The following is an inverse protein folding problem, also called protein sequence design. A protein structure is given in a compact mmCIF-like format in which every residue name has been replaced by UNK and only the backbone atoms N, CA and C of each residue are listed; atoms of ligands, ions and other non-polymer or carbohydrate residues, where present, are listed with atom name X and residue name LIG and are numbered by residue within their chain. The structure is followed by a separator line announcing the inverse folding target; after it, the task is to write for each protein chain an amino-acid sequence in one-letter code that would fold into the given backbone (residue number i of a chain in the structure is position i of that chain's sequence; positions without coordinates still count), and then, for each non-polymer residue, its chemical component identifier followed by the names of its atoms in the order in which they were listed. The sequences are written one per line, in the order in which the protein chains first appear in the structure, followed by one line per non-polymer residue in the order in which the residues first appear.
data_IF_247289364331
#
_entry.id   IF_247289364331
#
_cell.length_a   1.000
_cell.length_b   1.000
_cell.length_c   1.000
_cell.angle_alpha   90.00
_cell.angle_beta   90.00
_cell.angle_gamma   90.00
#
_symmetry.space_group_name_H-M   'P 1'
#
loop_
_entity.id
_entity.type
_entity.pdbx_description
1 polymer ?
#
# COMPACT_ATOMS: atom_id res chain seq x y z
N UNK A 1 -18.90 -5.47 11.62
CA UNK A 1 -18.99 -5.88 13.47
C UNK A 1 -18.74 -4.54 13.93
N UNK A 2 -18.82 -3.77 14.44
CA UNK A 2 -18.99 -2.59 15.98
C UNK A 2 -18.81 -3.11 16.92
N UNK A 3 -17.32 -3.32 16.99
CA UNK A 3 -17.11 -3.54 18.19
C UNK A 3 -16.45 -2.73 19.47
N UNK A 4 -17.66 -2.82 20.38
CA UNK A 4 -17.77 -1.77 21.66
C UNK A 4 -17.07 -2.10 22.47
N UNK A 5 -16.46 -3.09 22.62
CA UNK A 5 -15.10 -3.65 23.73
C UNK A 5 -13.61 -3.28 23.52
N UNK A 6 -13.19 -2.63 24.26
CA UNK A 6 -11.95 -2.37 24.33
C UNK A 6 -11.13 -3.72 24.39
N UNK A 7 -10.76 -4.71 24.59
CA UNK A 7 -9.89 -5.55 25.09
C UNK A 7 -8.36 -5.20 24.74
N UNK A 8 -7.61 -5.75 25.59
CA UNK A 8 -5.86 -6.04 25.53
C UNK A 8 -6.19 -7.45 24.97
N UNK A 9 -5.16 -7.17 23.65
CA UNK A 9 -4.78 -8.28 23.23
C UNK A 9 -3.20 -7.95 22.18
N UNK A 10 -3.00 -9.10 22.01
CA UNK A 10 -1.91 -9.29 21.27
C UNK A 10 -1.68 -9.54 20.07
N UNK A 11 -1.14 -9.16 18.96
CA UNK A 11 -0.76 -9.23 17.96
C UNK A 11 0.18 -10.45 17.54
N UNK A 12 -0.67 -11.79 16.94
CA UNK A 12 0.25 -12.71 16.52
C UNK A 12 0.43 -12.62 15.16
N UNK A 13 1.51 -12.45 14.42
CA UNK A 13 2.20 -12.52 13.38
C UNK A 13 2.76 -13.42 12.86
N UNK A 14 2.62 -14.54 11.45
CA UNK A 14 2.54 -15.42 11.48
C UNK A 14 3.56 -16.07 10.09
N UNK A 15 4.05 -16.40 9.47
CA UNK A 15 4.99 -17.07 8.19
C UNK A 15 4.70 -18.47 7.92
N UNK A 16 4.07 -18.29 6.83
CA UNK A 16 3.18 -19.97 6.62
C UNK A 16 3.95 -20.38 5.43
N UNK A 17 4.51 -21.32 5.24
CA UNK A 17 5.27 -21.86 3.63
C UNK A 17 3.29 -22.56 2.96
N UNK A 18 3.59 -22.13 1.75
CA UNK A 18 2.61 -21.49 0.82
C UNK A 18 2.58 -23.13 -0.19
N UNK A 19 3.01 -24.28 -0.08
CA UNK A 19 3.01 -25.11 -1.08
C UNK A 19 2.88 -26.54 0.39
N UNK A 20 3.31 -26.33 1.46
CA UNK A 20 3.05 -27.69 2.77
C UNK A 20 1.87 -26.95 3.50
N UNK A 21 1.78 -25.38 3.92
CA UNK A 21 1.02 -25.34 4.77
C UNK A 21 1.62 -24.73 6.14
N UNK A 22 2.92 -25.10 6.26
CA UNK A 22 3.40 -25.43 7.22
C UNK A 22 4.26 -23.81 8.30
N UNK A 23 3.96 -23.92 9.07
CA UNK A 23 4.18 -22.61 10.01
C UNK A 23 6.01 -22.68 10.23
N UNK A 24 6.65 -21.61 9.46
CA UNK A 24 7.71 -21.52 9.56
C UNK A 24 8.85 -20.62 10.35
N UNK A 25 7.73 -19.74 11.13
CA UNK A 25 7.92 -18.70 11.84
C UNK A 25 6.79 -17.43 12.59
N UNK A 26 6.39 -17.61 13.90
CA UNK A 26 6.07 -16.63 14.31
C UNK A 26 6.42 -15.26 15.48
N UNK A 27 5.33 -14.24 15.20
CA UNK A 27 6.32 -13.49 16.36
C UNK A 27 4.78 -12.48 17.26
N UNK A 28 5.01 -12.47 18.69
CA UNK A 28 3.72 -11.79 19.07
C UNK A 28 4.40 -10.17 19.62
N UNK A 29 3.50 -9.35 19.49
CA UNK A 29 3.49 -8.05 19.54
C UNK A 29 1.98 -7.15 19.99
N UNK A 30 2.14 -6.25 20.21
CA UNK A 30 1.54 -5.44 21.01
C UNK A 30 0.57 -4.02 20.19
N UNK A 31 1.71 -4.58 18.73
CA UNK A 31 1.74 -3.32 17.91
C UNK A 31 0.76 -4.09 16.39
N UNK A 32 -0.01 -2.89 15.75
CA UNK A 32 -0.58 -3.28 14.66
C UNK A 32 0.60 -4.16 13.78
N UNK A 33 0.02 -4.57 12.30
CA UNK A 33 0.76 -5.00 11.29
C UNK A 33 1.75 -4.37 10.29
N UNK A 34 1.33 -3.08 10.37
CA UNK A 34 1.77 -2.17 9.55
C UNK A 34 3.38 -2.07 8.74
N UNK A 35 4.13 -2.19 10.29
CA UNK A 35 5.82 -2.23 10.63
C UNK A 35 6.10 -4.06 10.61
N UNK A 36 5.15 -5.07 10.45
CA UNK A 36 6.23 -6.12 11.02
C UNK A 36 6.33 -6.83 9.70
N UNK A 37 6.09 -6.91 8.28
CA UNK A 37 6.71 -7.26 7.35
C UNK A 37 8.33 -7.24 6.95
N UNK A 38 8.77 -6.49 7.09
CA UNK A 38 10.72 -6.22 6.78
C UNK A 38 10.98 -7.29 8.39
N UNK A 39 10.45 -7.29 9.15
CA UNK A 39 11.49 -8.11 10.57
C UNK A 39 10.76 -9.60 10.17
N UNK A 40 9.53 -10.13 9.61
CA UNK A 40 9.43 -11.14 9.36
C UNK A 40 10.09 -11.98 7.96
N UNK A 41 10.13 -11.02 7.05
CA UNK A 41 10.95 -10.98 6.16
C UNK A 41 12.50 -11.77 6.05
N UNK A 42 12.87 -10.72 6.99
CA UNK A 42 14.38 -11.13 7.43
C UNK A 42 14.82 -12.04 8.03
N UNK A 43 13.45 -12.74 9.32
CA UNK A 43 13.57 -13.97 9.15
C UNK A 43 13.18 -15.39 8.54
N UNK A 44 12.32 -15.18 7.80
CA UNK A 44 11.74 -16.07 7.08
C UNK A 44 12.75 -16.37 6.10
N UNK A 45 13.96 -14.97 5.57
CA UNK A 45 15.06 -15.25 4.82
C UNK A 45 15.68 -15.96 5.58
N UNK A 46 16.13 -15.96 6.56
CA UNK A 46 17.59 -16.46 7.33
C UNK A 46 16.74 -17.92 7.93
N UNK A 47 15.74 -18.40 8.09
CA UNK A 47 15.12 -19.85 8.12
C UNK A 47 15.24 -20.57 7.38
N UNK A 48 14.73 -19.84 5.91
CA UNK A 48 14.40 -20.64 4.79
C UNK A 48 16.28 -20.58 4.25
N UNK A 49 16.93 -20.05 4.88
CA UNK A 49 18.50 -20.25 3.82
C UNK A 49 17.69 -19.84 2.68
N UNK A 50 16.95 -19.21 1.24
CA UNK A 50 16.76 -18.90 0.40
C UNK A 50 16.35 -17.24 0.18
N UNK A 51 17.05 -16.94 -0.31
CA UNK A 51 17.35 -15.49 -1.21
C UNK A 51 16.52 -15.05 -2.07
N UNK A 52 15.60 -16.27 -2.45
CA UNK A 52 14.67 -15.31 -3.23
C UNK A 52 13.36 -16.04 -3.01
N UNK A 53 12.24 -15.78 -2.90
CA UNK A 53 11.08 -16.23 -2.75
C UNK A 53 9.97 -14.79 -2.74
N UNK A 54 8.80 -15.35 -3.05
CA UNK A 54 7.44 -14.52 -3.32
C UNK A 54 6.74 -14.16 -1.95
N UNK A 55 6.23 -13.33 -1.29
CA UNK A 55 5.84 -12.95 0.46
C UNK A 55 4.53 -12.67 -0.36
N UNK A 56 4.14 -13.13 0.51
CA UNK A 56 1.57 -12.85 0.03
C UNK A 56 1.78 -12.00 1.98
N UNK A 57 0.81 -10.89 1.96
CA UNK A 57 0.63 -9.70 2.75
C UNK A 57 -0.86 -9.28 2.81
N UNK A 58 -1.50 -8.95 3.33
CA UNK A 58 -2.86 -8.65 3.62
C UNK A 58 -2.83 -6.71 3.66
N UNK A 59 -3.43 -6.24 3.45
CA UNK A 59 -3.62 -4.65 3.27
C UNK A 59 -3.22 -3.96 4.37
N UNK A 60 -2.99 -4.70 5.84
CA UNK A 60 -2.82 -4.02 7.08
C UNK A 60 -1.49 -4.13 6.83
N UNK A 61 -0.25 -4.68 6.26
CA UNK A 61 0.94 -4.97 5.79
C UNK A 61 1.61 -3.30 4.88
N UNK A 62 0.54 -2.99 3.80
CA UNK A 62 0.68 -2.10 3.08
C UNK A 62 1.42 -0.46 3.20
N UNK A 63 2.75 -0.61 3.61
CA UNK A 63 3.60 0.72 3.63
C UNK A 63 4.27 0.33 2.91
N UNK A 64 5.04 2.06 2.36
CA UNK A 64 6.20 1.79 1.50
C UNK A 64 7.49 1.73 1.88
N UNK A 65 7.60 1.91 3.52
CA UNK A 65 8.77 1.59 4.08
C UNK A 65 9.35 0.47 4.22
N UNK A 66 7.88 -0.62 4.35
CA UNK A 66 7.60 -2.06 4.53
C UNK A 66 8.59 -3.00 3.12
N UNK A 67 7.48 -2.15 1.83
CA UNK A 67 7.71 -2.81 0.38
C UNK A 67 9.36 -2.12 0.05
N UNK A 68 9.81 -1.04 0.63
CA UNK A 68 11.64 -0.64 0.25
C UNK A 68 12.59 -1.85 0.92
N UNK A 69 11.84 -2.15 2.55
CA UNK A 69 12.24 -3.29 2.64
C UNK A 69 12.39 -4.87 2.09
N UNK A 70 11.01 -4.98 1.70
CA UNK A 70 11.16 -6.48 0.94
C UNK A 70 12.32 -6.26 -0.34
N UNK A 71 12.25 -5.14 -0.78
CA UNK A 71 12.84 -4.71 -2.42
C UNK A 71 14.59 -4.83 -1.73
N UNK A 72 14.88 -4.28 -1.03
CA UNK A 72 16.17 -4.15 -0.74
C UNK A 72 16.74 -5.46 -0.01
N UNK A 73 16.08 -6.28 0.25
CA UNK A 73 16.22 -7.72 0.83
C UNK A 73 16.10 -8.72 -0.86
N UNK A 74 16.06 -8.16 -1.70
CA UNK A 74 15.27 -9.13 -3.27
C UNK A 74 14.17 -10.01 -3.23
N UNK A 75 13.05 -9.60 -2.40
CA UNK A 75 12.32 -10.50 -2.14
C UNK A 75 10.78 -9.83 -2.79
N UNK A 76 10.29 -10.64 -3.35
CA UNK A 76 8.91 -10.21 -4.14
C UNK A 76 7.61 -9.96 -3.28
N UNK A 77 7.68 -8.89 -2.83
CA UNK A 77 6.14 -8.53 -1.80
C UNK A 77 5.08 -8.69 -2.35
N UNK A 78 3.61 -9.43 -2.78
CA UNK A 78 2.96 -9.23 -3.16
C UNK A 78 1.28 -8.56 -2.07
N UNK A 79 1.63 -7.44 -1.42
CA UNK A 79 0.58 -6.84 -0.35
C UNK A 79 -0.87 -6.01 -1.23
N UNK A 80 -1.69 -6.11 -0.43
CA UNK A 80 -3.29 -5.88 -0.67
C UNK A 80 -3.49 -4.85 -0.53
N UNK A 81 -3.95 -4.17 -1.76
CA UNK A 81 -3.98 -2.63 -1.77
C UNK A 81 -5.30 -2.40 -0.98
N UNK A 82 -5.04 -1.40 -0.49
CA UNK A 82 -6.31 -0.83 0.75
C UNK A 82 -6.77 0.14 -0.48
N UNK A 83 -8.54 0.08 -0.43
CA UNK A 83 -9.42 0.92 -0.64
C UNK A 83 -8.95 2.92 -0.57
N UNK A 84 -8.93 3.36 -2.09
CA UNK A 84 -8.88 4.99 -1.42
C UNK A 84 -9.42 5.09 -0.41
N UNK A 85 -8.18 6.44 0.22
CA UNK A 85 -9.49 7.13 1.83
C UNK A 85 -9.99 8.45 1.07
N UNK A 86 -9.97 8.79 -0.38
CA UNK A 86 -11.10 9.54 -1.00
C UNK A 86 -11.81 9.44 -1.89
N UNK A 87 -12.99 9.16 -2.32
CA UNK A 87 -13.01 9.27 -3.35
C UNK A 87 -13.59 10.96 -4.27
N UNK A 88 -13.79 10.80 -5.30
CA UNK A 88 -13.92 12.23 -6.62
C UNK A 88 -15.84 11.97 -6.21
N UNK A 89 -16.71 13.14 -6.52
CA UNK A 89 -17.95 12.91 -6.07
C UNK A 89 -18.46 12.13 -7.28
N UNK A 90 -17.56 12.02 -8.81
CA UNK A 90 -18.05 11.09 -10.12
C UNK A 90 -16.70 10.23 -9.65
N UNK A 91 -16.88 8.63 -9.56
CA UNK A 91 -16.15 7.81 -9.63
C UNK A 91 -14.54 7.53 -11.10
N UNK A 92 -14.79 8.83 -11.92
CA UNK A 92 -14.43 8.88 -12.93
C UNK A 92 -13.60 9.47 -13.14
N UNK A 93 -13.06 10.52 -11.85
CA UNK A 93 -12.14 11.13 -11.67
C UNK A 93 -11.54 10.98 -10.32
N UNK A 94 -11.74 9.80 -10.05
CA UNK A 94 -10.67 9.27 -8.88
C UNK A 94 -9.42 9.15 -9.42
N UNK A 95 -8.14 9.54 -8.27
CA UNK A 95 -6.71 9.58 -8.55
C UNK A 95 -6.36 8.89 -9.58
N UNK A 96 -6.56 7.49 -9.29
CA UNK A 96 -6.61 6.00 -9.99
C UNK A 96 -6.64 6.35 -12.08
N UNK A 97 -7.24 7.01 -12.38
CA UNK A 97 -7.82 7.98 -13.59
C UNK A 97 -6.92 9.11 -13.98
N UNK A 98 -5.82 9.44 -13.13
CA UNK A 98 -4.72 10.34 -13.20
C UNK A 98 -3.61 9.48 -13.65
N UNK A 99 -3.50 9.76 -15.04
CA UNK A 99 -1.98 9.27 -15.74
C UNK A 99 -0.70 10.05 -15.32
N UNK A 100 -0.03 9.14 -15.11
CA UNK A 100 1.25 9.93 -14.31
C UNK A 100 2.01 10.00 -15.45
N UNK A 101 2.69 11.37 -15.95
CA UNK A 101 4.15 11.10 -16.49
C UNK A 101 5.46 10.72 -15.62
N UNK A 102 6.46 9.72 -16.04
CA UNK A 102 7.66 9.26 -15.57
C UNK A 102 8.89 10.77 -15.35
N UNK A 103 8.77 10.84 -17.25
CA UNK A 103 9.60 11.65 -17.69
C UNK A 103 9.78 13.02 -17.67
N UNK A 104 8.12 13.78 -17.65
CA UNK A 104 7.97 15.16 -16.96
C UNK A 104 7.60 15.22 -15.41
N UNK A 105 7.35 14.35 -14.87
CA UNK A 105 7.09 14.65 -13.90
C UNK A 105 5.83 15.24 -13.39
N UNK A 106 4.87 15.15 -14.20
CA UNK A 106 2.94 15.07 -14.26
C UNK A 106 2.36 14.12 -14.13
N UNK A 107 0.93 15.10 -13.58
CA UNK A 107 0.07 14.30 -14.10
C UNK A 107 -0.82 15.11 -14.89
N UNK A 108 -1.47 14.40 -15.97
CA UNK A 108 -2.92 14.62 -16.80
C UNK A 108 -4.24 14.18 -16.30
N UNK A 109 -4.75 14.99 -15.96
CA UNK A 109 -6.37 14.22 -15.27
C UNK A 109 -7.19 13.90 -16.43
N UNK A 110 -8.48 13.35 -15.80
CA UNK A 110 -9.25 12.43 -17.30
C UNK A 110 -9.96 13.66 -17.98
N UNK A 111 -10.09 14.56 -17.62
CA UNK A 111 -10.60 16.38 -18.31
C UNK A 111 -9.22 16.90 -19.31
N UNK A 112 -8.20 16.14 -19.60
CA UNK A 112 -6.86 16.32 -20.39
C UNK A 112 -5.98 17.68 -19.75
N UNK A 113 -5.94 18.11 -18.67
CA UNK A 113 -5.57 19.46 -18.03
C UNK A 113 -4.30 18.44 -17.29
N UNK A 114 -3.10 19.03 -17.20
CA UNK A 114 -1.62 19.14 -16.70
C UNK A 114 -1.21 19.52 -15.52
N UNK A 115 -1.31 18.48 -14.14
CA UNK A 115 -1.03 19.24 -13.13
C UNK A 115 0.54 18.94 -13.09
N UNK A 116 1.04 19.88 -12.32
CA UNK A 116 2.45 20.14 -12.46
C UNK A 116 2.71 20.32 -10.59
N UNK A 117 4.15 19.59 -10.74
CA UNK A 117 4.51 20.02 -8.77
C UNK A 117 5.45 21.56 -9.33
N UNK A 118 5.95 21.75 -7.56
CA UNK A 118 6.76 22.97 -7.43
C UNK A 118 8.23 22.14 -7.09
N UNK A 119 8.12 20.82 -6.72
CA UNK A 119 9.42 20.06 -6.61
C UNK A 119 9.74 20.07 -5.21
N UNK A 120 9.04 20.83 -4.62
CA UNK A 120 9.12 21.06 -2.77
C UNK A 120 8.74 19.76 -2.30
N UNK A 121 9.46 19.34 -1.40
CA UNK A 121 8.95 17.93 -0.32
C UNK A 121 8.59 18.36 0.93
N UNK A 122 7.17 18.33 1.32
CA UNK A 122 5.78 17.88 2.22
C UNK A 122 5.93 16.75 2.80
N UNK A 123 6.06 16.97 4.41
CA UNK A 123 5.90 16.32 5.21
C UNK A 123 4.96 16.07 6.15
N UNK A 124 3.89 14.82 6.51
CA UNK A 124 3.45 14.54 7.01
C UNK A 124 3.32 13.85 8.34
N UNK A 125 2.47 14.32 9.77
CA UNK A 125 2.85 13.13 11.05
C UNK A 125 4.22 13.58 11.28
N UNK A 126 5.07 14.69 11.40
CA UNK A 126 6.24 15.13 11.59
C UNK A 126 6.62 14.55 12.92
N UNK A 127 5.27 14.46 13.76
CA UNK A 127 5.59 13.75 15.90
C UNK A 127 5.36 12.40 15.87
N UNK A 128 5.38 11.66 14.20
CA UNK A 128 4.96 10.43 14.52
C UNK A 128 6.52 9.35 14.02
N UNK A 129 7.03 8.36 14.61
CA UNK A 129 7.99 7.93 13.86
C UNK A 129 8.24 7.14 12.57
N UNK A 130 7.37 7.84 11.94
CA UNK A 130 7.48 7.55 10.49
C UNK A 130 6.85 8.63 9.78
N UNK A 131 6.86 9.63 9.48
CA UNK A 131 6.67 10.66 8.79
C UNK A 131 6.81 10.26 7.30
N UNK A 132 5.33 10.75 6.52
CA UNK A 132 5.44 10.31 5.04
C UNK A 132 5.39 12.25 4.41
N UNK A 133 6.66 11.57 3.19
CA UNK A 133 6.87 12.89 2.44
C UNK A 133 6.18 12.55 1.20
N UNK A 134 5.94 13.80 0.58
CA UNK A 134 5.19 13.66 -0.72
C UNK A 134 5.43 14.86 -1.64
N UNK A 135 5.14 14.90 -3.04
CA UNK A 135 5.16 15.98 -3.37
C UNK A 135 3.89 15.80 -3.77
N UNK A 136 3.07 17.74 -4.28
CA UNK A 136 2.17 18.03 -4.56
C UNK A 136 1.37 18.48 -6.12
N UNK A 137 0.68 17.95 -6.84
CA UNK A 137 0.45 18.35 -8.13
C UNK A 137 -0.79 19.28 -8.34
N UNK A 138 -0.84 19.73 -8.85
CA UNK A 138 -1.86 21.02 -8.94
C UNK A 138 -2.25 21.55 -10.43
N UNK A 139 -3.41 22.14 -10.72
CA UNK A 139 -3.01 23.31 -11.80
C UNK A 139 -4.10 24.17 -11.69
N UNK A 140 -4.35 25.54 -12.88
CA UNK A 140 -4.82 26.45 -12.65
C UNK A 140 -5.73 26.18 -13.18
N UNK A 141 -6.27 25.41 -14.26
CA UNK A 141 -7.10 24.96 -14.99
C UNK A 141 -8.35 24.50 -14.19
N UNK A 142 -8.34 24.14 -12.94
CA UNK A 142 -9.40 23.63 -11.94
C UNK A 142 -10.20 24.58 -11.89
N UNK A 143 -9.86 25.94 -12.18
CA UNK A 143 -10.59 27.17 -11.92
C UNK A 143 -12.15 27.01 -13.04
N UNK A 144 -11.71 27.07 -14.06
CA UNK A 144 -12.59 27.34 -14.80
C UNK A 144 -13.06 26.05 -15.43
N UNK A 145 -12.74 24.57 -14.66
CA UNK A 145 -12.79 23.36 -15.58
C UNK A 145 -14.40 23.04 -15.61
N UNK A 146 -15.03 22.89 -16.07
CA UNK A 146 -17.04 22.25 -16.60
C UNK A 146 -16.79 20.83 -16.01
N UNK A 147 -16.15 20.15 -15.30
CA UNK A 147 -16.11 18.99 -14.85
C UNK A 147 -15.69 18.99 -13.36
N UNK A 148 -15.55 20.61 -12.92
CA UNK A 148 -14.83 20.75 -11.62
C UNK A 148 -15.48 19.97 -10.60
N UNK A 149 -16.71 20.15 -10.55
CA UNK A 149 -18.32 19.70 -9.36
C UNK A 149 -17.90 18.48 -9.28
N UNK A 150 -17.74 17.60 -10.45
CA UNK A 150 -17.67 16.18 -10.54
C UNK A 150 -16.43 15.99 -9.76
N UNK A 151 -15.27 16.53 -10.01
CA UNK A 151 -13.95 16.19 -10.14
C UNK A 151 -13.51 16.52 -8.43
N UNK A 152 -13.55 17.30 -7.60
CA UNK A 152 -13.96 18.11 -6.00
C UNK A 152 -14.63 18.76 -6.07
N UNK A 153 -14.81 18.69 -4.64
CA UNK A 153 -15.10 19.77 -3.89
C UNK A 153 -14.01 20.30 -3.43
N UNK A 154 -13.10 20.57 -3.17
CA UNK A 154 -12.23 21.74 -2.94
C UNK A 154 -12.05 22.74 -3.57
N UNK A 155 -12.16 23.77 -2.58
CA UNK A 155 -12.10 25.80 -3.04
C UNK A 155 -11.19 25.96 -3.86
N UNK A 156 -9.58 25.43 -3.72
CA UNK A 156 -8.35 25.24 -4.86
C UNK A 156 -8.05 24.28 -6.07
N UNK A 157 -9.31 23.20 -6.14
CA UNK A 157 -9.20 22.83 -7.74
C UNK A 157 -8.41 20.93 -6.67
N UNK A 158 -8.53 20.49 -7.56
CA UNK A 158 -7.63 18.78 -7.39
C UNK A 158 -6.28 19.02 -7.03
N UNK A 159 -5.78 18.47 -5.85
CA UNK A 159 -4.57 18.30 -5.64
C UNK A 159 -4.27 16.63 -5.14
N UNK A 160 -3.29 16.57 -5.94
CA UNK A 160 -2.62 14.78 -5.84
C UNK A 160 -1.08 15.39 -5.37
N UNK A 161 -1.24 13.89 -4.19
CA UNK A 161 -0.25 13.81 -3.19
C UNK A 161 0.47 12.65 -3.91
N UNK A 162 1.73 13.08 -4.53
CA UNK A 162 2.26 11.77 -4.33
C UNK A 162 3.97 11.66 -3.57
N UNK A 163 3.22 10.42 -3.15
CA UNK A 163 4.07 9.78 -1.93
C UNK A 163 5.06 9.51 -2.52
N UNK A 164 6.33 9.67 -1.80
CA UNK A 164 7.97 9.09 -2.59
C UNK A 164 8.22 7.35 -2.36
N UNK A 165 7.54 6.73 -1.79
CA UNK A 165 7.46 5.24 -1.84
C UNK A 165 6.33 4.47 -3.48
N UNK A 166 5.94 6.16 -4.03
CA UNK A 166 4.64 5.47 -5.42
C UNK A 166 5.58 4.70 -6.35
N UNK A 167 6.45 4.94 -6.47
CA UNK A 167 7.03 3.73 -7.34
C UNK A 167 7.15 2.22 -7.03
N UNK A 168 7.14 1.84 -5.49
CA UNK A 168 6.82 0.69 -5.27
C UNK A 168 5.48 0.18 -5.24
N UNK A 169 4.57 1.33 -4.40
CA UNK A 169 3.24 0.78 -4.62
C UNK A 169 2.68 0.76 -6.21
N UNK A 170 3.44 1.02 -7.30
CA UNK A 170 3.10 1.01 -8.58
C UNK A 170 3.57 -0.43 -8.82
N UNK A 171 4.74 -0.83 -8.67
CA UNK A 171 5.45 -1.99 -8.63
C UNK A 171 4.71 -3.17 -8.16
N UNK A 172 4.06 -3.06 -6.74
CA UNK A 172 3.48 -3.85 -6.19
C UNK A 172 2.18 -3.87 -6.88
N UNK A 173 1.36 -3.12 -7.42
CA UNK A 173 0.63 -3.26 -7.79
C UNK A 173 0.72 -4.50 -9.52
N UNK A 174 1.60 -4.02 -10.41
CA UNK A 174 1.91 -4.48 -11.18
C UNK A 174 2.45 -6.09 -11.22
N UNK A 175 3.14 -6.25 -9.68
CA UNK A 175 3.54 -7.95 -9.65
C UNK A 175 2.23 -8.41 -9.30
N UNK A 176 1.17 -8.08 -8.41
CA UNK A 176 -0.39 -8.70 -7.90
C UNK A 176 -1.09 -9.04 -9.62
N UNK A 177 -0.66 -8.02 -10.63
CA UNK A 177 -1.41 -8.38 -11.92
C UNK A 177 -0.59 -9.26 -12.62
N UNK A 178 0.02 -9.37 -12.63
CA UNK A 178 1.25 -10.68 -13.20
C UNK A 178 1.07 -12.08 -12.24
N UNK A 179 0.77 -12.21 -10.99
CA UNK A 179 1.00 -13.63 -10.47
C UNK A 179 -0.68 -13.34 -9.77
N UNK A 180 -1.99 -13.03 -10.75
CA UNK A 180 -3.13 -12.60 -10.15
C UNK A 180 -3.47 -14.35 -9.34
N UNK A 181 -3.27 -15.74 -10.05
CA UNK A 181 -3.27 -16.95 -9.15
C UNK A 181 -2.98 -17.38 -7.74
N UNK A 182 -1.59 -16.54 -7.81
CA UNK A 182 -0.65 -16.46 -6.29
C UNK A 182 -1.40 -15.66 -5.10
N UNK A 183 -1.38 -14.61 -5.68
CA UNK A 183 -2.52 -13.71 -5.04
C UNK A 183 -3.85 -14.07 -4.30
N UNK A 184 -4.92 -14.81 -5.42
CA UNK A 184 -6.24 -15.24 -4.89
C UNK A 184 -5.65 -16.19 -3.76
N UNK A 185 -4.80 -16.78 -3.98
CA UNK A 185 -4.23 -18.50 -2.92
C UNK A 185 -3.79 -17.61 -1.92
N UNK A 186 -3.84 -16.57 -1.22
CA UNK A 186 -3.60 -15.76 0.02
C UNK A 186 -4.14 -16.24 1.39
N UNK A 187 -5.39 -15.93 0.59
CA UNK A 187 -6.38 -16.17 1.79
C UNK A 187 -6.59 -17.62 2.53
N UNK A 188 -6.82 -19.04 1.30
CA UNK A 188 -6.53 -19.98 1.51
C UNK A 188 -5.69 -20.21 2.69
N UNK A 189 -4.42 -19.95 1.80
CA UNK A 189 -2.56 -20.33 2.98
C UNK A 189 -3.05 -19.93 4.41
N UNK A 190 -3.41 -18.58 4.39
CA UNK A 190 -3.23 -18.26 5.90
C UNK A 190 -4.25 -18.84 6.77
N UNK A 191 -5.72 -18.48 6.04
CA UNK A 191 -7.01 -18.98 6.83
C UNK A 191 -6.27 -20.58 7.23
N UNK A 192 -6.19 -21.20 6.45
CA UNK A 192 -6.03 -22.89 7.27
C UNK A 192 -5.17 -23.17 8.68
N UNK A 193 -3.90 -22.54 8.90
CA UNK A 193 -3.28 -22.57 9.81
C UNK A 193 -3.80 -22.19 10.87
N UNK A 194 -4.38 -20.77 11.00
CA UNK A 194 -5.07 -20.00 12.04
C UNK A 194 -6.41 -20.50 12.19
N UNK A 195 -6.97 -21.32 11.30
CA UNK A 195 -8.28 -21.73 11.96
C UNK A 195 -7.76 -23.00 12.83
N UNK A 196 -6.94 -23.19 12.69
CA UNK A 196 -6.70 -24.96 13.29
C UNK A 196 -5.74 -24.00 14.66
N UNK A 197 -5.18 -23.24 14.97
CA UNK A 197 -4.97 -22.72 16.14
C UNK A 197 -5.76 -21.69 16.80
N UNK A 198 -7.58 -21.32 16.23
CA UNK A 198 -7.89 -20.72 17.18
C UNK A 198 -9.08 -21.79 18.04
N UNK A 199 -9.06 -22.66 17.44
CA UNK A 199 -9.60 -23.96 18.55
C UNK A 199 -9.19 -24.56 19.01
#
# INVERSE_FOLDING_TARGET
IRNTITEVAYNVQATVDAAHCLLIDYRVTNRNDRLAMGPMLRRAKSILRNNTFTALFDKGYYAGSELETAQNLGITALVAVPAPAANAPDPAYNVEFFAYDHAADTYTCPAGHTLTTNGHVYTKHLNRAHPTSFHQYRTKACKTCPVRSRCTTAKNGKLIERNVYSPLFEENRQNIQRNPELYRRRQAIVEHPFGTIKR
#
